data_IF_121607201301
#
_entry.id   IF_121607201301
#
_cell.length_a   1.000
_cell.length_b   1.000
_cell.length_c   1.000
_cell.angle_alpha   90.00
_cell.angle_beta   90.00
_cell.angle_gamma   90.00
#
_symmetry.space_group_name_H-M   'P 1'
#
loop_
_entity.id
_entity.type
_entity.pdbx_description
1 polymer ?
#
# COMPACT_ATOMS: atom_id res chain seq x y z
N UNK A 1 8.04 -14.47 -7.49
CA UNK A 1 6.53 -14.03 -7.77
C UNK A 1 6.46 -12.67 -8.51
N UNK A 2 7.12 -12.16 -7.27
CA UNK A 2 6.96 -10.52 -8.44
C UNK A 2 7.28 -10.32 -9.90
N UNK A 3 8.84 -11.16 -9.85
CA UNK A 3 9.61 -10.55 -10.88
C UNK A 3 8.67 -11.01 -12.22
N UNK A 4 7.69 -12.29 -12.21
CA UNK A 4 7.34 -12.73 -13.23
C UNK A 4 6.03 -11.73 -13.60
N UNK A 5 5.13 -10.78 -12.37
CA UNK A 5 3.99 -10.24 -12.78
C UNK A 5 4.64 -9.29 -13.20
N UNK A 6 5.89 -8.00 -13.06
CA UNK A 6 6.84 -7.51 -13.27
C UNK A 6 6.60 -7.13 -15.06
N UNK A 7 7.17 -8.59 -15.86
CA UNK A 7 7.62 -9.16 -17.04
C UNK A 7 6.15 -8.86 -17.66
N UNK A 8 5.27 -9.32 -16.96
CA UNK A 8 3.82 -9.22 -18.12
C UNK A 8 3.61 -7.64 -18.03
N UNK A 9 3.39 -7.13 -17.13
CA UNK A 9 3.56 -5.41 -17.03
C UNK A 9 4.41 -4.93 -18.17
N UNK A 10 5.46 -5.14 -18.14
CA UNK A 10 6.02 -5.03 -18.85
C UNK A 10 5.89 -5.08 -20.33
N UNK A 11 5.49 -6.79 -20.75
CA UNK A 11 5.65 -6.95 -22.07
C UNK A 11 3.59 -6.71 -23.01
N UNK A 12 2.99 -6.46 -21.92
CA UNK A 12 1.56 -6.61 -22.20
C UNK A 12 0.71 -5.06 -21.35
N UNK A 13 1.38 -4.39 -20.91
CA UNK A 13 0.61 -3.64 -20.04
C UNK A 13 0.98 -2.32 -20.32
N UNK A 14 2.64 -1.72 -20.06
CA UNK A 14 3.17 -0.69 -20.06
C UNK A 14 2.75 0.03 -22.34
N UNK A 15 3.53 -0.98 -23.03
CA UNK A 15 3.33 -0.68 -24.40
C UNK A 15 2.01 0.07 -24.41
N UNK A 16 0.92 -0.26 -23.91
CA UNK A 16 -0.42 -0.23 -25.06
C UNK A 16 -1.10 0.83 -23.87
N UNK A 17 -0.14 1.50 -22.45
CA UNK A 17 -0.91 2.90 -22.17
C UNK A 17 -2.08 3.33 -22.20
N UNK A 18 -1.16 4.13 -23.51
CA UNK A 18 -1.57 5.47 -24.53
C UNK A 18 -2.52 5.22 -25.51
N UNK A 19 -3.26 3.98 -25.48
CA UNK A 19 -3.98 3.21 -26.50
C UNK A 19 -5.35 2.88 -25.24
N UNK A 20 -5.52 3.26 -24.20
CA UNK A 20 -6.57 3.14 -23.16
C UNK A 20 -7.61 4.65 -23.37
N UNK A 21 -8.63 4.81 -23.44
CA UNK A 21 -9.84 4.97 -23.29
C UNK A 21 -9.71 5.82 -22.66
N UNK A 22 -9.68 5.19 -21.59
CA UNK A 22 -9.35 6.19 -20.20
C UNK A 22 -8.31 5.41 -19.01
N UNK A 23 -7.83 6.35 -18.38
CA UNK A 23 -6.91 6.04 -17.46
C UNK A 23 -7.48 6.60 -15.88
N UNK A 24 -7.62 5.34 -14.92
CA UNK A 24 -7.52 6.31 -13.50
C UNK A 24 -6.51 5.58 -12.79
N UNK A 25 -6.16 6.75 -11.59
CA UNK A 25 -5.43 6.69 -10.33
C UNK A 25 -5.79 6.43 -9.64
N UNK A 26 -5.62 5.38 -8.73
CA UNK A 26 -6.16 5.21 -7.04
C UNK A 26 -5.01 5.64 -6.08
N UNK A 27 -4.53 6.11 -6.41
CA UNK A 27 -3.09 6.67 -5.27
C UNK A 27 -4.10 7.68 -4.45
N UNK A 28 -3.58 7.63 -3.33
CA UNK A 28 -3.99 8.80 -2.18
C UNK A 28 -3.04 9.24 -1.62
N UNK A 29 -2.87 10.83 -1.18
CA UNK A 29 -2.26 11.64 -0.87
C UNK A 29 -1.78 11.55 0.55
N UNK A 30 -2.70 10.70 1.49
CA UNK A 30 -2.34 10.34 2.83
C UNK A 30 -1.79 9.14 3.03
N UNK A 31 -1.59 8.25 2.10
CA UNK A 31 -1.11 6.95 2.64
C UNK A 31 0.27 6.70 2.77
N UNK A 32 1.15 7.70 2.47
CA UNK A 32 2.65 7.94 3.12
C UNK A 32 2.61 8.49 4.75
N UNK A 33 1.88 9.42 4.50
CA UNK A 33 1.51 10.22 6.65
C UNK A 33 1.02 8.57 6.98
N UNK A 34 0.20 7.86 6.86
CA UNK A 34 -0.37 6.82 7.43
C UNK A 34 1.14 5.59 7.24
N UNK A 35 1.47 5.36 6.32
CA UNK A 35 2.75 4.06 6.80
C UNK A 35 4.16 4.98 7.85
N UNK A 36 3.99 5.56 7.72
CA UNK A 36 5.09 6.74 8.63
C UNK A 36 4.76 6.20 9.88
N UNK A 37 2.93 6.29 10.43
CA UNK A 37 2.48 5.80 11.58
C UNK A 37 3.09 4.58 12.06
N UNK A 38 2.69 3.86 10.95
CA UNK A 38 2.24 2.19 10.52
C UNK A 38 3.73 1.76 10.45
N UNK A 39 4.31 1.73 10.21
CA UNK A 39 5.71 0.66 9.35
C UNK A 39 6.94 1.04 9.65
N UNK A 40 7.23 2.51 10.45
CA UNK A 40 8.05 2.88 10.31
C UNK A 40 9.00 2.31 11.66
N UNK A 41 8.22 2.30 12.40
CA UNK A 41 9.58 1.17 13.53
C UNK A 41 9.39 0.03 13.25
N UNK A 42 9.00 -0.86 12.92
CA UNK A 42 8.83 -1.93 11.66
C UNK A 42 10.12 -1.78 10.82
N UNK A 43 10.35 -1.14 9.92
CA UNK A 43 11.02 -0.75 9.15
C UNK A 43 12.45 -0.41 9.82
N UNK A 44 12.67 0.11 10.93
CA UNK A 44 13.25 0.35 12.14
C UNK A 44 13.72 -0.54 12.64
N UNK A 45 13.60 -1.17 13.06
CA UNK A 45 14.02 -2.46 13.39
C UNK A 45 14.41 -3.41 12.94
N UNK A 46 14.96 -3.60 11.22
CA UNK A 46 15.46 -4.33 10.80
C UNK A 46 17.24 -3.90 10.58
N UNK A 47 17.87 -5.17 11.07
CA UNK A 47 19.29 -5.13 11.07
C UNK A 47 20.12 -4.96 10.23
N UNK A 48 21.31 -4.27 10.40
CA UNK A 48 22.12 -3.73 9.41
C UNK A 48 22.83 -5.12 8.93
N UNK A 49 22.99 -6.16 8.99
CA UNK A 49 23.33 -7.61 8.35
C UNK A 49 22.28 -7.96 7.64
N UNK A 50 21.20 -7.35 7.47
CA UNK A 50 19.82 -8.28 6.71
C UNK A 50 20.16 -7.35 5.42
N UNK A 51 20.31 -8.73 4.45
CA UNK A 51 20.38 -8.19 2.62
C UNK A 51 19.56 -6.91 2.49
N UNK A 52 18.28 -7.04 3.10
CA UNK A 52 17.43 -6.15 3.16
C UNK A 52 17.38 -4.68 3.41
N UNK A 53 18.36 -4.45 4.15
CA UNK A 53 18.84 -3.60 5.35
C UNK A 53 18.48 -2.00 4.23
N UNK A 54 19.49 -1.92 3.26
CA UNK A 54 19.74 -0.47 2.42
C UNK A 54 18.32 -0.41 1.86
N UNK A 55 17.56 -1.05 1.63
CA UNK A 55 15.99 -0.82 1.28
C UNK A 55 15.17 -0.59 2.44
N UNK A 56 15.30 -1.14 3.47
CA UNK A 56 14.47 -1.01 4.37
C UNK A 56 15.00 0.95 4.57
N UNK A 57 16.54 1.44 5.03
CA UNK A 57 16.71 2.71 4.89
C UNK A 57 16.65 3.41 3.97
N UNK A 58 16.17 3.04 2.82
CA UNK A 58 16.09 4.12 1.81
C UNK A 58 14.32 4.73 1.65
N UNK A 59 13.27 3.54 2.31
CA UNK A 59 11.80 3.69 2.55
C UNK A 59 12.05 4.27 4.18
N UNK A 60 12.79 4.11 5.11
CA UNK A 60 12.46 4.86 6.25
C UNK A 60 12.93 6.34 5.91
N UNK A 61 13.50 6.89 4.99
CA UNK A 61 14.32 8.20 4.37
C UNK A 61 12.83 8.65 3.65
N UNK A 62 12.08 8.37 2.98
CA UNK A 62 11.53 8.89 2.53
C UNK A 62 9.93 9.00 3.43
N UNK A 63 9.41 7.79 4.53
CA UNK A 63 8.49 8.49 5.86
C UNK A 63 9.15 9.11 6.30
N UNK A 64 10.51 9.25 6.81
CA UNK A 64 10.99 10.60 7.27
C UNK A 64 10.24 11.85 7.61
N UNK A 65 9.92 12.47 6.22
CA UNK A 65 9.68 13.57 5.72
C UNK A 65 8.58 13.70 5.99
N UNK A 66 7.30 12.66 5.97
CA UNK A 66 6.01 12.89 6.60
C UNK A 66 5.23 12.99 7.81
N UNK A 67 4.42 13.81 8.03
CA UNK A 67 3.69 14.00 9.48
C UNK A 67 3.32 12.99 9.82
N UNK A 68 3.12 11.90 11.14
CA UNK A 68 2.45 11.19 11.80
C UNK A 68 1.24 11.07 11.45
N UNK A 69 0.46 10.56 11.13
CA UNK A 69 -1.32 10.83 11.10
C UNK A 69 -1.77 9.91 12.60
N UNK A 70 -2.57 10.80 13.31
CA UNK A 70 -3.26 9.85 14.16
C UNK A 70 -4.00 8.67 13.83
N UNK A 71 -4.00 7.33 14.60
CA UNK A 71 -5.06 6.26 14.37
C UNK A 71 -6.16 6.81 14.74
N UNK A 72 -6.94 7.32 15.33
CA UNK A 72 -8.25 7.46 15.61
C UNK A 72 -9.45 7.95 13.99
N UNK A 73 -7.90 8.60 13.16
CA UNK A 73 -8.88 8.85 11.85
C UNK A 73 -8.95 7.76 10.77
N UNK A 74 -8.91 6.57 11.45
CA UNK A 74 -8.74 5.65 10.75
C UNK A 74 -9.87 4.89 9.98
N UNK A 75 -10.94 5.58 10.90
CA UNK A 75 -12.55 5.37 10.61
C UNK A 75 -12.85 6.20 9.28
N UNK A 76 -12.24 6.95 9.21
CA UNK A 76 -12.45 7.71 8.19
C UNK A 76 -11.86 7.77 6.65
N UNK A 77 -10.79 6.39 7.18
CA UNK A 77 -10.59 5.25 5.37
C UNK A 77 -11.91 4.82 4.86
N UNK A 78 -12.25 5.00 3.34
CA UNK A 78 -13.51 4.01 2.66
C UNK A 78 -12.75 2.75 3.20
N UNK A 79 -14.05 1.68 3.75
CA UNK A 79 -14.25 0.18 3.86
C UNK A 79 -13.04 -0.23 2.43
N UNK A 80 -13.98 0.33 1.25
CA UNK A 80 -13.28 -0.60 0.12
C UNK A 80 -12.23 0.13 -0.46
N UNK A 81 -11.38 1.14 0.11
CA UNK A 81 -9.91 1.67 -0.09
C UNK A 81 -9.16 0.90 -0.18
N UNK A 82 -8.17 0.55 -1.25
CA UNK A 82 -7.07 -0.10 -1.45
C UNK A 82 -6.06 -0.12 -0.42
N UNK A 83 -6.21 1.21 -0.04
CA UNK A 83 -5.10 1.12 1.48
C UNK A 83 -5.53 0.09 2.31
N UNK A 84 -6.54 -0.45 2.78
CA UNK A 84 -7.13 -1.55 3.91
C UNK A 84 -6.14 -2.60 3.82
N UNK A 85 -6.10 -2.61 2.75
CA UNK A 85 -5.26 -3.65 2.28
C UNK A 85 -4.19 -4.07 3.21
N UNK A 86 -3.37 -3.17 3.05
CA UNK A 86 -2.29 -2.85 4.61
C UNK A 86 -3.08 -2.74 5.68
N UNK A 87 -3.65 -1.83 5.94
CA UNK A 87 -4.14 -1.20 7.45
C UNK A 87 -5.22 -2.18 7.97
N UNK A 88 -5.69 -3.01 7.23
CA UNK A 88 -6.85 -3.78 7.82
C UNK A 88 -8.32 -2.71 7.47
N UNK A 89 -9.28 -3.83 7.66
CA UNK A 89 -10.56 -2.93 7.69
C UNK A 89 -11.51 -2.95 6.03
N UNK A 90 -11.10 -3.93 5.30
CA UNK A 90 -11.37 -3.95 4.06
C UNK A 90 -12.34 -4.80 4.14
N UNK A 91 -13.70 -4.62 3.09
CA UNK A 91 -14.65 -5.12 3.55
C UNK A 91 -15.05 -6.08 2.03
N UNK A 92 -14.36 -5.99 1.18
CA UNK A 92 -13.87 -7.16 0.17
C UNK A 92 -13.74 -8.53 0.56
N UNK A 93 -13.13 -8.68 1.72
CA UNK A 93 -12.85 -9.90 1.96
C UNK A 93 -13.39 -10.26 3.34
N UNK A 94 -14.52 -9.42 3.55
CA UNK A 94 -15.49 -10.21 4.50
C UNK A 94 -16.32 -11.20 4.11
N UNK A 95 -16.55 -12.09 5.12
CA UNK A 95 -17.30 -13.51 4.61
C UNK A 95 -18.72 -12.42 4.92
N UNK A 96 -19.22 -12.74 3.94
CA UNK A 96 -21.06 -12.65 3.80
C UNK A 96 -21.27 -13.97 4.65
N UNK A 97 -21.73 -13.67 5.98
CA UNK A 97 -23.05 -14.65 6.87
C UNK A 97 -23.92 -14.55 5.95
N UNK A 98 -24.69 -15.64 5.72
CA UNK A 98 -25.82 -15.63 4.69
C UNK A 98 -27.21 -15.02 5.27
N UNK A 99 -27.78 -13.94 5.17
CA UNK A 99 -28.95 -13.44 5.25
C UNK A 99 -29.87 -14.10 6.04
N UNK A 100 -30.04 -14.03 7.83
CA UNK A 100 -31.00 -15.36 8.34
C UNK A 100 -32.43 -15.02 7.52
N UNK A 101 -33.26 -15.62 6.89
CA UNK A 101 -34.54 -15.57 6.11
C UNK A 101 -35.47 -15.55 7.38
#
# INVERSE_FOLDING_TARGET
MWDSVRKGEEKWIFPYQEEADIVFNSALHYELPFFRTIAYDILRAVPKDDPNYIRCARLLKILHYMLPVDLSVMDEIPPLSILREFLGGNTLYLKHEPLEE
#
